data_IF_150288950671
#
_entry.id   IF_150288950671
#
_cell.length_a   1.000
_cell.length_b   1.000
_cell.length_c   1.000
_cell.angle_alpha   90.00
_cell.angle_beta   90.00
_cell.angle_gamma   90.00
#
_symmetry.space_group_name_H-M   'P 1'
#
loop_
_entity.id
_entity.type
_entity.pdbx_description
1 polymer ?
#
# COMPACT_ATOMS: atom_id res chain seq x y z
N UNK A 1 -12.20 15.63 26.44
CA UNK A 1 -12.64 15.07 25.01
C UNK A 1 -10.77 15.05 24.22
N UNK A 2 -10.10 14.24 24.59
CA UNK A 2 -8.66 14.30 23.86
C UNK A 2 -8.40 13.10 24.01
N UNK A 3 -8.53 11.66 23.32
CA UNK A 3 -8.44 10.79 23.32
C UNK A 3 -8.90 9.85 22.04
N UNK A 4 -8.80 10.55 20.64
CA UNK A 4 -8.92 10.52 19.81
C UNK A 4 -7.89 10.36 19.06
N UNK A 5 -6.85 11.32 19.34
CA UNK A 5 -5.51 12.12 18.52
C UNK A 5 -4.00 10.89 18.42
N UNK A 6 -4.36 10.06 19.67
CA UNK A 6 -3.16 9.22 19.88
C UNK A 6 -3.40 8.12 18.66
N UNK A 7 -4.96 7.31 18.05
CA UNK A 7 -4.75 6.27 17.65
C UNK A 7 -4.64 6.61 15.96
N UNK A 8 -4.97 8.03 15.73
CA UNK A 8 -4.63 8.25 14.27
C UNK A 8 -2.92 8.83 13.81
N UNK A 9 -2.32 8.83 14.59
CA UNK A 9 -0.54 9.15 14.79
C UNK A 9 -0.18 7.71 14.67
N UNK A 10 -0.70 6.41 15.46
CA UNK A 10 -0.11 5.32 15.49
C UNK A 10 -0.49 4.85 13.76
N UNK A 11 -1.51 4.76 13.71
CA UNK A 11 -2.03 4.39 12.13
C UNK A 11 -1.18 4.91 11.08
N UNK A 12 -1.51 6.28 11.36
CA UNK A 12 0.10 7.42 10.11
C UNK A 12 1.26 6.72 10.08
N UNK A 13 1.78 6.39 11.24
CA UNK A 13 3.15 6.21 11.85
C UNK A 13 3.76 4.48 10.59
N UNK A 14 2.49 3.58 11.12
CA UNK A 14 2.58 2.41 10.53
C UNK A 14 2.34 2.37 9.13
N UNK A 15 1.70 3.39 8.59
CA UNK A 15 1.72 3.78 7.43
C UNK A 15 3.17 4.34 6.54
N UNK A 16 3.43 5.02 7.67
CA UNK A 16 4.48 5.69 6.68
C UNK A 16 5.64 4.64 6.71
N UNK A 17 5.94 3.50 7.77
CA UNK A 17 7.06 2.46 7.71
C UNK A 17 6.68 1.71 6.88
N UNK A 18 5.37 1.29 6.24
CA UNK A 18 5.09 0.56 4.91
C UNK A 18 5.43 0.81 3.86
N UNK A 19 5.33 2.44 3.34
CA UNK A 19 5.75 2.76 2.61
C UNK A 19 7.25 2.92 2.17
N UNK A 20 7.80 3.60 3.40
CA UNK A 20 9.57 3.18 3.77
C UNK A 20 9.63 2.19 3.22
N UNK A 21 9.50 1.10 4.03
CA UNK A 21 9.82 -0.43 3.63
C UNK A 21 9.81 -0.89 2.33
N UNK A 22 8.39 -0.11 1.51
CA UNK A 22 7.84 -1.19 0.67
C UNK A 22 8.33 -0.57 -1.08
N UNK A 23 9.40 1.05 -0.67
CA UNK A 23 10.26 1.92 -1.22
C UNK A 23 11.77 1.27 -1.54
N UNK A 24 11.75 1.39 0.03
CA UNK A 24 13.46 0.60 0.29
C UNK A 24 13.44 -1.14 0.33
N UNK A 25 12.76 -1.38 -0.65
CA UNK A 25 12.69 -2.61 -0.76
C UNK A 25 13.81 -3.40 -1.77
N UNK A 26 13.14 -2.56 -2.74
CA UNK A 26 14.63 -2.93 -4.06
C UNK A 26 15.69 -2.28 -3.91
N UNK A 27 16.10 -1.59 -2.92
CA UNK A 27 17.36 -0.96 -2.36
C UNK A 27 17.89 -2.56 -1.84
N UNK A 28 17.54 -2.92 -0.77
CA UNK A 28 17.50 -3.92 0.12
C UNK A 28 18.06 -5.06 -0.61
N UNK A 29 16.97 -5.44 -1.30
CA UNK A 29 16.72 -6.41 -2.40
C UNK A 29 18.38 -6.78 -3.24
N UNK A 30 18.73 -5.09 -3.80
CA UNK A 30 19.90 -4.82 -4.57
C UNK A 30 21.19 -4.98 -3.38
N UNK A 31 21.55 -4.81 -2.67
CA UNK A 31 22.55 -4.77 -1.86
C UNK A 31 23.67 -6.04 -1.40
N UNK A 32 23.17 -7.28 -1.19
CA UNK A 32 24.15 -8.17 -1.71
C UNK A 32 24.36 -8.74 -3.44
N UNK A 33 23.70 -7.87 -4.11
CA UNK A 33 23.72 -7.45 -5.81
C UNK A 33 25.25 -6.60 -6.28
N UNK A 34 25.48 -5.53 -5.16
CA UNK A 34 26.08 -4.49 -5.00
C UNK A 34 27.57 -4.98 -5.33
N UNK A 35 27.85 -6.25 -4.24
CA UNK A 35 29.40 -6.45 -4.15
C UNK A 35 29.69 -7.96 -5.83
N UNK A 36 29.07 -7.90 -6.31
CA UNK A 36 29.30 -8.45 -7.59
C UNK A 36 29.04 -7.59 -8.75
N UNK A 37 28.18 -6.48 -8.96
CA UNK A 37 28.07 -5.57 -10.12
C UNK A 37 27.77 -3.95 -9.17
N UNK A 38 28.96 -3.16 -9.63
CA UNK A 38 28.93 -1.46 -9.42
C UNK A 38 28.34 -0.98 -9.78
N UNK A 39 27.19 -1.21 -10.94
CA UNK A 39 26.20 -0.77 -11.38
C UNK A 39 24.59 -1.15 -11.04
N UNK A 40 24.92 -2.11 -9.99
CA UNK A 40 23.42 -2.65 -9.46
C UNK A 40 22.92 -1.47 -8.38
N UNK A 41 23.31 -0.05 -8.05
CA UNK A 41 22.81 0.96 -7.68
C UNK A 41 22.12 1.48 -8.46
N UNK A 42 22.43 1.76 -10.25
CA UNK A 42 21.30 2.19 -11.20
C UNK A 42 20.23 1.31 -10.95
N UNK A 43 20.17 0.14 -11.20
CA UNK A 43 19.12 -1.06 -11.23
C UNK A 43 18.15 -0.58 -10.42
N UNK A 44 18.91 -0.51 -9.05
CA UNK A 44 18.12 -0.11 -8.03
C UNK A 44 16.86 1.13 -7.68
N UNK A 45 17.72 1.57 -8.38
CA UNK A 45 17.38 3.40 -8.44
C UNK A 45 16.12 3.48 -9.61
N UNK A 46 16.24 2.64 -10.56
CA UNK A 46 15.18 2.66 -11.59
C UNK A 46 13.94 1.77 -10.82
N UNK A 47 14.67 0.48 -10.51
CA UNK A 47 13.08 -0.41 -9.37
C UNK A 47 12.72 0.89 -8.82
N UNK A 48 12.96 1.23 -7.51
CA UNK A 48 12.82 2.77 -6.74
C UNK A 48 11.94 3.37 -7.69
N UNK A 49 12.12 3.86 -8.93
CA UNK A 49 11.40 4.78 -9.94
C UNK A 49 10.37 4.64 -10.20
N UNK A 50 10.52 2.80 -11.11
CA UNK A 50 9.29 2.09 -11.32
C UNK A 50 8.35 1.91 -10.39
N UNK A 51 8.77 1.53 -9.46
CA UNK A 51 7.57 1.27 -8.06
C UNK A 51 6.97 2.61 -7.75
N UNK A 52 7.76 4.09 -7.54
CA UNK A 52 6.95 5.08 -7.09
C UNK A 52 5.93 5.27 -8.33
N UNK A 53 6.41 5.16 -9.84
CA UNK A 53 5.48 5.63 -10.89
C UNK A 53 4.28 4.86 -11.09
N UNK A 54 4.48 3.45 -10.55
CA UNK A 54 3.15 2.55 -10.40
C UNK A 54 2.49 3.27 -8.99
N UNK A 55 2.40 3.54 -8.17
CA UNK A 55 2.27 4.31 -6.70
C UNK A 55 1.37 5.15 -7.11
N UNK A 56 2.17 6.04 -7.97
CA UNK A 56 1.70 7.56 -8.37
C UNK A 56 0.10 7.04 -9.15
N UNK A 57 0.59 6.08 -10.04
CA UNK A 57 -0.36 5.46 -11.05
C UNK A 57 -1.63 4.81 -10.50
N UNK A 58 -1.35 4.27 -9.50
CA UNK A 58 -2.69 3.85 -8.35
C UNK A 58 -3.41 5.11 -7.84
N UNK A 59 -2.33 6.20 -7.20
CA UNK A 59 -3.11 7.27 -6.53
C UNK A 59 -3.77 7.70 -7.69
N UNK A 60 -3.85 7.70 -9.26
CA UNK A 60 -4.49 8.74 -9.67
C UNK A 60 -5.41 7.71 -10.15
N UNK A 61 -5.38 6.57 -10.21
CA UNK A 61 -6.06 6.13 -11.04
C UNK A 61 -7.38 5.43 -10.37
N UNK A 62 -6.94 4.63 -9.10
CA UNK A 62 -7.62 4.90 -7.86
C UNK A 62 -8.56 5.72 -7.15
N UNK A 63 -7.78 6.65 -6.53
CA UNK A 63 -8.63 7.78 -6.21
C UNK A 63 -9.76 8.73 -6.84
N UNK A 64 -10.86 7.83 -6.51
CA UNK A 64 -12.18 8.60 -6.97
C UNK A 64 -12.90 9.50 -5.82
N UNK A 65 -14.03 10.29 -6.77
CA UNK A 65 -14.92 11.32 -5.24
C UNK A 65 -15.20 10.58 -4.11
N UNK A 66 -15.11 9.45 -3.79
CA UNK A 66 -16.15 8.16 -2.17
C UNK A 66 -14.72 8.04 -1.97
N UNK A 67 -13.58 7.92 -2.30
CA UNK A 67 -12.33 7.88 -1.23
C UNK A 67 -11.08 7.54 -1.96
N UNK A 68 -10.58 8.39 -1.42
CA UNK A 68 -8.79 8.38 -1.82
C UNK A 68 -7.86 7.25 -1.51
N UNK A 69 -7.04 7.36 -2.65
CA UNK A 69 -5.91 5.42 -2.29
C UNK A 69 -5.35 5.78 -0.52
N UNK A 70 -5.32 6.65 -0.39
CA UNK A 70 -4.66 7.33 0.77
C UNK A 70 -5.60 6.66 2.15
N UNK A 71 -6.52 6.95 1.70
CA UNK A 71 -7.60 7.15 3.24
C UNK A 71 -8.21 5.60 2.92
N UNK A 72 -7.65 4.63 2.16
CA UNK A 72 -8.45 3.50 1.87
C UNK A 72 -7.53 2.51 2.78
N UNK A 73 -6.15 2.99 1.90
CA UNK A 73 -5.05 2.08 3.51
C UNK A 73 -4.85 2.43 4.13
N UNK A 74 -4.94 4.03 4.84
CA UNK A 74 -5.20 4.15 6.19
C UNK A 74 -6.59 3.49 6.43
N UNK A 75 -7.36 3.24 6.01
CA UNK A 75 -9.06 2.67 6.53
C UNK A 75 -8.42 1.48 7.38
N UNK A 76 -8.04 0.53 6.13
CA UNK A 76 -7.27 -0.94 6.30
C UNK A 76 -6.13 -0.97 7.19
N UNK A 77 -5.17 0.33 7.47
CA UNK A 77 -4.49 0.48 8.45
C UNK A 77 -5.05 0.31 9.89
N UNK A 78 -5.86 1.39 9.66
CA UNK A 78 -6.57 1.41 11.23
C UNK A 78 -7.49 0.15 11.73
N UNK A 79 -8.11 -0.42 10.60
CA UNK A 79 -9.21 -1.89 11.27
C UNK A 79 -8.14 -2.78 11.62
N UNK A 80 -7.19 -3.08 10.95
CA UNK A 80 -6.21 -3.93 11.20
C UNK A 80 -5.83 -3.84 12.51
N UNK A 81 -5.23 -2.99 13.31
CA UNK A 81 -4.68 -2.33 13.93
C UNK A 81 -5.84 -2.05 15.56
N UNK A 82 -6.87 -1.96 14.99
CA UNK A 82 -7.77 -2.17 16.46
C UNK A 82 -7.66 -3.78 17.10
N UNK A 83 -6.78 -3.97 18.26
CA UNK A 83 -6.55 -5.20 18.42
C UNK A 83 -4.93 -4.74 19.66
N UNK A 84 -4.68 -3.47 20.18
CA UNK A 84 -3.63 -3.53 20.83
C UNK A 84 -2.40 -4.41 21.43
N UNK A 85 -2.00 -4.64 20.08
CA UNK A 85 -0.81 -5.96 20.54
C UNK A 85 0.01 -5.46 19.48
N UNK A 86 1.34 -5.44 19.10
CA UNK A 86 2.33 -5.43 18.46
C UNK A 86 2.50 -6.54 17.23
N UNK A 87 1.79 -7.47 18.05
CA UNK A 87 1.42 -8.61 16.72
C UNK A 87 0.28 -8.32 15.76
N UNK A 88 -0.36 -7.44 15.90
CA UNK A 88 -0.96 -6.45 14.73
C UNK A 88 0.16 -6.51 13.70
N UNK A 89 1.17 -5.66 13.81
CA UNK A 89 1.91 -5.70 12.62
C UNK A 89 2.43 -6.69 12.00
N UNK A 90 2.19 -7.70 12.35
CA UNK A 90 2.43 -9.09 11.54
C UNK A 90 1.22 -9.36 10.58
N UNK A 91 -0.02 -9.11 10.87
CA UNK A 91 -0.88 -9.03 10.22
C UNK A 91 -1.37 -7.85 9.17
N UNK A 92 -1.14 -7.05 9.73
CA UNK A 92 -1.16 -5.43 8.74
C UNK A 92 -0.68 -5.14 7.77
N UNK A 93 0.99 -5.68 8.31
CA UNK A 93 2.28 -5.65 6.72
C UNK A 93 1.60 -6.50 5.21
N UNK A 94 1.39 -7.70 5.74
CA UNK A 94 0.71 -8.88 4.36
C UNK A 94 -0.61 -8.21 3.91
N UNK A 95 -1.58 -7.41 4.82
CA UNK A 95 -2.55 -6.95 4.00
C UNK A 95 -2.05 -5.64 3.80
N UNK A 96 -1.70 -4.79 4.22
CA UNK A 96 -1.16 -3.91 3.08
C UNK A 96 -0.44 -4.33 1.57
N UNK A 97 0.60 -5.44 1.89
CA UNK A 97 1.05 -5.51 1.08
C UNK A 97 0.00 -6.06 -0.38
N UNK A 98 -1.11 -7.19 0.06
CA UNK A 98 -1.93 -7.79 -1.18
C UNK A 98 -2.55 -6.58 -1.35
N UNK A 99 -3.11 -5.82 -0.52
CA UNK A 99 -4.38 -4.43 -1.20
C UNK A 99 -3.70 -3.60 -1.68
N UNK A 100 -2.29 -3.33 -1.71
CA UNK A 100 -0.79 -2.98 -2.52
C UNK A 100 -0.90 -3.17 -4.12
N UNK A 101 -0.69 -4.37 -3.93
CA UNK A 101 -0.46 -5.51 -5.02
C UNK A 101 -1.37 -5.22 -5.61
N UNK A 102 -2.46 -5.85 -5.02
CA UNK A 102 -4.38 -5.84 -6.05
C UNK A 102 -4.56 -4.68 -6.63
N UNK A 103 -4.06 -3.09 -6.22
CA UNK A 103 -4.63 -2.02 -6.51
C UNK A 103 -3.91 -1.85 -7.66
N UNK A 104 -2.24 -2.17 -7.75
CA UNK A 104 -1.22 -2.21 -8.79
C UNK A 104 -1.21 -2.77 -10.12
N UNK A 105 -1.99 -4.52 -9.84
CA UNK A 105 -2.53 -5.22 -10.90
C UNK A 105 -3.88 -4.19 -11.59
N UNK A 106 -5.21 -3.83 -10.84
CA UNK A 106 -6.17 -3.26 -11.04
C UNK A 106 -5.33 -2.05 -12.33
N UNK A 107 -4.72 -1.33 -11.31
CA UNK A 107 -4.63 -0.40 -12.41
C UNK A 107 -3.89 -0.65 -13.37
N UNK A 108 -3.09 -1.63 -13.62
CA UNK A 108 -2.03 -1.85 -14.86
C UNK A 108 -2.75 -2.31 -15.81
N UNK A 109 -3.92 -3.72 -15.35
CA UNK A 109 -4.84 -4.04 -16.08
C UNK A 109 -6.01 -3.04 -16.25
N UNK A 110 -6.36 -1.83 -15.71
CA UNK A 110 -7.40 -0.56 -16.24
C UNK A 110 -6.61 0.30 -17.26
N UNK A 111 -5.55 0.33 -17.62
CA UNK A 111 -4.38 1.01 -18.03
C UNK A 111 -5.13 1.52 -19.45
N UNK A 112 -5.07 0.14 -20.48
CA UNK A 112 -5.69 0.12 -21.87
C UNK A 112 -6.76 0.53 -22.26
N UNK A 113 -7.70 0.30 -21.25
CA UNK A 113 -9.03 0.98 -20.97
C UNK A 113 -9.83 2.25 -21.01
N UNK A 114 -8.62 3.34 -20.39
CA UNK A 114 -8.79 4.32 -19.88
C UNK A 114 -9.95 4.68 -18.75
N UNK A 115 -10.55 3.18 -18.43
CA UNK A 115 -11.51 2.87 -17.38
C UNK A 115 -10.88 3.44 -15.89
N UNK A 116 -10.30 4.69 -15.67
CA UNK A 116 -10.76 5.41 -14.48
C UNK A 116 -11.56 4.95 -13.20
N UNK A 117 -12.44 5.14 -13.96
CA UNK A 117 -13.43 4.60 -12.80
C UNK A 117 -13.94 3.54 -12.95
N UNK A 118 -13.71 2.43 -13.04
CA UNK A 118 -13.59 1.02 -13.69
C UNK A 118 -12.72 0.44 -12.41
N UNK A 119 -11.51 1.17 -12.18
CA UNK A 119 -9.93 0.59 -11.23
C UNK A 119 -10.94 0.99 -9.62
N UNK A 120 -11.21 2.80 -9.45
CA UNK A 120 -12.00 3.06 -8.42
C UNK A 120 -12.72 2.48 -7.87
N UNK A 121 -13.63 2.02 -8.92
CA UNK A 121 -14.95 0.45 -8.29
C UNK A 121 -14.40 -0.52 -7.68
N UNK A 122 -13.57 -1.19 -8.65
CA UNK A 122 -12.92 -2.36 -8.00
C UNK A 122 -11.87 -2.64 -6.96
N UNK A 123 -10.81 -0.82 -6.96
CA UNK A 123 -10.45 -0.96 -5.27
C UNK A 123 -11.25 -0.92 -4.45
N UNK A 124 -12.39 0.16 -4.76
CA UNK A 124 -13.54 0.54 -3.14
C UNK A 124 -14.15 -1.58 -3.19
N UNK A 125 -14.28 -2.27 -3.79
CA UNK A 125 -14.46 -3.76 -3.33
C UNK A 125 -13.62 -4.61 -2.57
N UNK A 126 -12.69 -4.32 -3.39
CA UNK A 126 -11.30 -5.04 -2.39
C UNK A 126 -11.37 -4.31 -0.85
N UNK A 127 -11.50 -3.51 -0.70
CA UNK A 127 -11.22 -3.02 0.82
C UNK A 127 -12.83 -3.26 1.07
N UNK A 128 -14.07 -3.23 0.72
CA UNK A 128 -14.77 -3.73 1.27
C UNK A 128 -14.71 -5.29 1.35
N UNK A 129 -13.87 -5.99 0.50
CA UNK A 129 -14.17 -6.98 0.60
C UNK A 129 -13.22 -7.63 2.08
N UNK A 130 -12.00 -7.37 1.65
CA UNK A 130 -11.00 -7.32 3.17
C UNK A 130 -11.75 -6.74 4.52
N UNK A 131 -12.49 -5.93 4.42
CA UNK A 131 -13.49 -5.40 5.37
C UNK A 131 -14.34 -6.66 6.24
N UNK A 132 -14.75 -7.43 5.25
CA UNK A 132 -16.11 -8.37 5.33
C UNK A 132 -15.48 -9.71 5.83
N UNK A 133 -14.20 -9.93 5.43
CA UNK A 133 -13.99 -11.03 5.61
C UNK A 133 -13.06 -11.30 7.06
N UNK A 134 -12.59 -9.73 7.90
CA UNK A 134 -12.24 -9.89 9.24
C UNK A 134 -13.43 -10.12 10.18
N UNK A 135 -14.72 -9.40 9.85
CA UNK A 135 -16.06 -9.71 10.73
C UNK A 135 -16.21 -10.88 11.12
N UNK A 136 -16.13 -11.94 9.76
CA UNK A 136 -16.20 -13.12 10.12
C UNK A 136 -15.40 -14.15 11.12
N UNK A 137 -13.99 -13.65 11.20
CA UNK A 137 -13.00 -14.09 12.15
C UNK A 137 -13.10 -13.43 13.63
#
# INVERSE_FOLDING_TARGET
MSKHSGFGLFTMFYFAIFIGMFLAAPLLLMTPWHARNPNAWLLSLGAVGVLLSLLLLCHRQCSGPSLSFTEGLLFVTGFMMTGWSMLSAVFVFPALLLVTLAAIIVSAACLPLGGRTRSATLFHRLVLFVYRHRLIQ
#
